data_IF_253278564030
#
_entry.id   IF_253278564030
#
_cell.length_a   1.000
_cell.length_b   1.000
_cell.length_c   1.000
_cell.angle_alpha   90.00
_cell.angle_beta   90.00
_cell.angle_gamma   90.00
#
_symmetry.space_group_name_H-M   'P 1'
#
loop_
_entity.id
_entity.type
_entity.pdbx_description
1 polymer ?
#
# COMPACT_ATOMS: atom_id res chain seq x y z
N UNK A 1 31.37 -5.31 -5.75
CA UNK A 1 30.84 -4.34 -6.22
C UNK A 1 29.10 -5.25 -6.48
N UNK A 2 27.91 -5.04 -6.16
CA UNK A 2 26.93 -4.89 -6.49
C UNK A 2 26.19 -3.70 -5.81
N UNK A 3 25.61 -2.92 -6.89
CA UNK A 3 25.15 -1.45 -6.55
C UNK A 3 23.79 -1.92 -6.47
N UNK A 4 23.56 -0.26 -5.52
CA UNK A 4 22.54 0.13 -5.70
C UNK A 4 21.03 -0.38 -5.91
N UNK A 5 19.82 -0.29 -5.11
CA UNK A 5 18.83 -1.24 -5.15
C UNK A 5 17.62 -0.53 -4.94
N UNK A 6 16.39 0.79 -5.38
CA UNK A 6 15.84 1.43 -4.60
C UNK A 6 14.04 0.79 -4.90
N UNK A 7 14.13 -0.73 -3.79
CA UNK A 7 13.80 -1.82 -4.18
C UNK A 7 11.98 -0.55 -3.57
N UNK A 8 10.80 -0.37 -4.68
CA UNK A 8 9.82 -0.08 -4.30
C UNK A 8 8.87 -1.02 -3.35
N UNK A 9 8.19 -0.67 -2.55
CA UNK A 9 7.03 -1.50 -2.41
C UNK A 9 5.15 -0.59 -2.11
N UNK A 10 4.47 -1.86 -2.31
CA UNK A 10 3.04 -0.86 -2.03
C UNK A 10 2.84 -0.78 -0.70
N UNK A 11 2.39 0.67 -0.37
CA UNK A 11 2.71 1.24 0.86
C UNK A 11 0.88 0.98 1.39
N UNK A 12 0.06 -0.22 0.41
CA UNK A 12 -1.41 -0.05 1.22
C UNK A 12 -2.00 1.17 0.89
N UNK A 13 -1.40 2.68 0.53
CA UNK A 13 -2.71 3.46 0.40
C UNK A 13 -3.14 4.24 -1.37
N UNK A 14 -3.94 3.84 -1.35
CA UNK A 14 -4.70 3.96 -3.09
C UNK A 14 -5.46 5.22 -3.11
N UNK A 15 -5.12 6.54 -3.68
CA UNK A 15 -6.49 7.13 -4.71
C UNK A 15 -6.86 6.32 -5.61
N UNK A 16 -8.73 6.11 -5.27
CA UNK A 16 -9.39 5.29 -6.18
C UNK A 16 -10.50 6.14 -6.57
N UNK A 17 -10.90 6.13 -7.72
CA UNK A 17 -12.33 6.73 -8.59
C UNK A 17 -13.06 5.56 -7.88
N UNK A 18 -14.28 6.08 -7.11
CA UNK A 18 -15.70 5.52 -7.03
C UNK A 18 -16.45 4.38 -7.96
N UNK A 19 -15.53 4.45 -8.76
CA UNK A 19 -16.46 3.49 -10.11
C UNK A 19 -15.46 2.11 -9.97
N UNK A 20 -14.14 2.33 -9.77
CA UNK A 20 -13.32 0.90 -9.10
C UNK A 20 -14.00 0.10 -7.90
N UNK A 21 -14.70 0.74 -7.17
CA UNK A 21 -15.66 -0.04 -5.68
C UNK A 21 -16.71 -1.43 -6.66
N UNK A 22 -17.22 -0.89 -7.65
CA UNK A 22 -17.84 -1.31 -8.81
C UNK A 22 -17.60 -2.62 -9.29
N UNK A 23 -16.39 -2.76 -9.14
CA UNK A 23 -15.19 -4.10 -10.02
C UNK A 23 -15.66 -5.22 -8.52
N UNK A 24 -15.60 -4.63 -7.07
CA UNK A 24 -15.68 -5.86 -6.20
C UNK A 24 -16.91 -6.15 -5.76
N UNK A 25 -17.02 -7.31 -5.81
CA UNK A 25 -18.43 -8.08 -5.32
C UNK A 25 -18.75 -7.89 -4.34
N UNK A 26 -20.11 -7.58 -4.09
CA UNK A 26 -20.36 -7.65 -2.71
C UNK A 26 -20.92 -8.73 -1.96
N UNK A 27 -20.63 -8.68 -0.63
CA UNK A 27 -20.87 -9.72 0.38
C UNK A 27 -19.63 -10.52 0.57
N UNK A 28 -18.09 -10.44 -0.13
CA UNK A 28 -17.30 -11.10 -0.84
C UNK A 28 -15.78 -10.29 -0.01
N UNK A 29 -15.42 -10.90 1.10
CA UNK A 29 -13.96 -10.39 1.08
C UNK A 29 -13.00 -10.87 -0.03
N UNK A 30 -12.35 -9.60 -0.65
CA UNK A 30 -11.59 -10.28 -1.70
C UNK A 30 -10.06 -9.07 -1.11
N UNK A 31 -8.70 -8.87 -1.90
CA UNK A 31 -7.56 -8.80 -1.58
C UNK A 31 -7.75 -7.51 -2.70
N UNK A 32 -7.21 -6.58 -2.70
CA UNK A 32 -7.09 -5.36 -3.38
C UNK A 32 -5.70 -5.65 -4.78
N UNK A 33 -5.06 -6.13 -4.06
CA UNK A 33 -3.76 -6.71 -4.80
C UNK A 33 -3.66 -7.77 -5.71
N UNK A 34 -4.32 -8.79 -5.00
CA UNK A 34 -4.38 -10.39 -5.78
C UNK A 34 -5.70 -10.28 -6.76
N UNK A 35 -6.59 -9.69 -6.02
CA UNK A 35 -7.85 -10.00 -7.26
C UNK A 35 -7.99 -8.51 -8.09
N UNK A 36 -8.32 -7.80 -7.49
CA UNK A 36 -8.95 -6.36 -8.14
C UNK A 36 -8.06 -6.05 -8.83
N UNK A 37 -7.14 -5.28 -9.10
CA UNK A 37 -6.03 -4.94 -9.53
C UNK A 37 -6.00 -5.51 -10.88
N UNK A 38 -5.19 -6.43 -11.05
CA UNK A 38 -5.08 -7.78 -12.15
C UNK A 38 -6.51 -7.58 -12.65
N UNK A 39 -7.45 -7.28 -11.97
CA UNK A 39 -8.93 -7.55 -13.03
C UNK A 39 -9.07 -6.35 -13.65
N UNK A 40 -8.95 -5.05 -12.69
CA UNK A 40 -8.92 -3.49 -13.69
C UNK A 40 -8.08 -3.60 -14.78
N UNK A 41 -6.85 -4.31 -14.62
CA UNK A 41 -5.87 -4.44 -15.94
C UNK A 41 -6.30 -4.97 -16.64
N UNK A 42 -6.80 -6.32 -16.47
CA UNK A 42 -7.40 -7.09 -17.29
C UNK A 42 -8.64 -6.76 -18.48
N UNK A 43 -8.80 -5.55 -18.02
CA UNK A 43 -10.01 -4.35 -18.22
C UNK A 43 -9.57 -3.37 -19.34
N UNK A 44 -8.46 -3.46 -19.12
CA UNK A 44 -7.94 -1.93 -19.75
C UNK A 44 -8.05 -0.79 -19.12
N UNK A 45 -8.26 -0.80 -17.95
CA UNK A 45 -8.72 0.14 -16.83
C UNK A 45 -7.22 0.78 -16.45
N UNK A 46 -6.79 2.39 -16.57
CA UNK A 46 -5.54 2.73 -16.19
C UNK A 46 -5.47 2.33 -14.64
N UNK A 47 -4.14 2.06 -14.09
CA UNK A 47 -3.79 1.86 -12.80
C UNK A 47 -2.10 2.40 -12.54
N UNK A 48 -2.16 3.55 -11.81
CA UNK A 48 -0.76 4.26 -11.52
C UNK A 48 -0.37 3.76 -10.49
N UNK A 49 1.29 4.05 -10.11
CA UNK A 49 1.75 4.25 -8.85
C UNK A 49 2.32 5.69 -8.58
N UNK A 50 2.18 6.09 -7.63
CA UNK A 50 3.00 7.51 -6.91
C UNK A 50 4.45 6.99 -6.19
N UNK A 51 5.29 7.20 -6.40
CA UNK A 51 6.39 7.19 -5.77
C UNK A 51 6.55 8.01 -4.63
N UNK A 52 7.34 7.79 -3.42
CA UNK A 52 7.36 8.91 -2.55
C UNK A 52 8.30 7.97 -1.29
N UNK A 53 9.38 9.07 -1.40
CA UNK A 53 10.44 8.99 -0.47
C UNK A 53 10.24 9.26 1.27
N UNK A 54 8.98 9.55 1.63
CA UNK A 54 7.85 10.24 3.14
C UNK A 54 7.89 8.93 3.37
N UNK A 55 8.46 8.80 4.90
CA UNK A 55 8.52 7.69 6.21
C UNK A 55 7.32 6.79 6.01
N UNK A 56 7.78 5.61 5.79
CA UNK A 56 6.47 4.67 5.91
C UNK A 56 7.37 3.23 6.11
N UNK A 57 6.29 3.00 7.54
CA UNK A 57 6.31 1.74 8.57
C UNK A 57 5.61 0.48 8.49
N UNK A 58 5.54 -0.63 7.96
CA UNK A 58 4.48 -1.80 8.17
C UNK A 58 4.52 -1.91 9.90
N UNK A 59 3.63 -1.90 10.45
CA UNK A 59 2.99 -1.73 12.02
C UNK A 59 2.96 -3.57 12.36
N UNK A 60 2.99 -4.94 11.10
CA UNK A 60 2.73 -5.72 11.17
C UNK A 60 3.53 -7.37 12.32
N UNK A 61 4.63 -6.19 12.90
CA UNK A 61 4.88 -7.11 14.17
C UNK A 61 5.06 -6.50 15.14
N UNK A 62 5.19 -7.15 16.66
CA UNK A 62 5.69 -6.07 17.90
C UNK A 62 6.75 -5.55 18.06
N UNK A 63 7.81 -5.79 17.55
CA UNK A 63 9.03 -5.48 17.50
C UNK A 63 8.50 -4.06 16.65
N UNK A 64 8.20 -3.90 15.28
CA UNK A 64 7.65 -2.78 14.44
C UNK A 64 6.71 -1.80 15.52
N UNK A 65 5.75 -2.17 15.62
CA UNK A 65 5.47 -1.56 16.78
C UNK A 65 5.81 -0.96 17.78
N UNK A 66 6.68 -1.31 18.48
CA UNK A 66 7.27 -0.77 19.54
C UNK A 66 8.14 0.46 19.29
N UNK A 67 8.92 -0.05 18.20
CA UNK A 67 9.69 0.80 17.21
C UNK A 67 9.00 2.21 16.95
N UNK A 68 7.59 2.23 16.28
CA UNK A 68 7.23 3.20 15.76
C UNK A 68 6.46 4.04 17.33
N UNK A 69 6.04 3.39 18.86
CA UNK A 69 5.44 3.71 19.29
C UNK A 69 7.20 4.98 20.21
N UNK A 70 7.95 4.51 20.43
CA UNK A 70 9.31 5.38 20.81
C UNK A 70 9.69 6.27 19.79
N UNK A 71 9.20 6.19 18.41
CA UNK A 71 9.86 6.84 17.36
C UNK A 71 8.79 8.31 17.68
N UNK A 72 7.49 7.99 17.43
CA UNK A 72 6.76 9.42 18.19
C UNK A 72 6.64 9.91 19.34
N UNK A 73 7.25 9.31 20.23
CA UNK A 73 7.15 10.25 21.64
C UNK A 73 8.01 11.29 21.40
N UNK A 74 8.83 11.09 20.21
CA UNK A 74 10.34 12.23 20.05
C UNK A 74 9.15 13.26 19.34
N UNK A 75 8.48 13.17 18.07
CA UNK A 75 8.15 13.75 17.41
C UNK A 75 6.05 14.82 18.22
N UNK A 76 5.56 14.32 19.38
CA UNK A 76 4.79 14.67 19.81
C UNK A 76 5.10 15.33 20.86
N UNK A 77 6.35 15.65 21.57
CA UNK A 77 6.81 15.92 22.70
C UNK A 77 7.32 17.41 22.97
#
# INVERSE_FOLDING_TARGET
>A
AKTSSDSIINAGIYLLEPEVLSYIPEGKQVSLERETFPRLLQKNVPLFGYLTSDYFIDIGTPEKYAQIQKEMKGIIG
#
